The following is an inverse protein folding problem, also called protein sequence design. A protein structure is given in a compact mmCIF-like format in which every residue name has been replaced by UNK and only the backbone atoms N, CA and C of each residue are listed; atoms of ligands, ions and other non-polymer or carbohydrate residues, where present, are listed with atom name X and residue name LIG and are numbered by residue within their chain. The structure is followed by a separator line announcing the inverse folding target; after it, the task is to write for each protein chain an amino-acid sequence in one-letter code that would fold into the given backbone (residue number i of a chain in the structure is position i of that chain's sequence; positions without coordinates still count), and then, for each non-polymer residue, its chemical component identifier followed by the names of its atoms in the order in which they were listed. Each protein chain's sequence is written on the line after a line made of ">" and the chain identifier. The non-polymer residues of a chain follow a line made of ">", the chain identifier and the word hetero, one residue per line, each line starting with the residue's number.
data_IF_767352155206
#
_entry.id   IF_767352155206
#
_cell.length_a   1.000
_cell.length_b   1.000
_cell.length_c   1.000
_cell.angle_alpha   90.00
_cell.angle_beta   90.00
_cell.angle_gamma   90.00
#
_symmetry.space_group_name_H-M   'P 1'
#
loop_
_entity.id
_entity.type
_entity.pdbx_description
1 polymer ?
#
# COMPACT_ATOMS: atom_id res chain seq x y z
N UNK A 1 -22.46 -21.36 -56.68
CA UNK A 1 -22.24 -20.40 -56.07
C UNK A 1 -23.02 -20.63 -55.18
N UNK A 2 -22.74 -20.84 -53.50
CA UNK A 2 -23.55 -20.04 -52.19
C UNK A 2 -23.48 -19.07 -52.02
N UNK A 3 -24.15 -18.45 -52.51
CA UNK A 3 -24.72 -16.57 -51.95
C UNK A 3 -24.27 -16.91 -50.12
N UNK A 4 -23.13 -17.18 -49.60
CA UNK A 4 -23.43 -16.75 -47.97
C UNK A 4 -24.60 -15.82 -47.64
N UNK A 5 -25.45 -16.16 -47.45
CA UNK A 5 -26.29 -14.84 -46.71
C UNK A 5 -25.99 -14.25 -44.99
N UNK A 6 -26.00 -12.94 -45.79
CA UNK A 6 -25.14 -12.26 -44.72
C UNK A 6 -26.63 -12.41 -43.49
N UNK A 7 -25.68 -12.50 -42.15
CA UNK A 7 -26.61 -13.16 -41.17
C UNK A 7 -27.35 -11.95 -40.21
N UNK A 8 -27.08 -10.62 -40.66
CA UNK A 8 -27.64 -9.22 -40.51
C UNK A 8 -28.82 -9.22 -41.26
N UNK A 9 -29.91 -8.74 -40.56
CA UNK A 9 -30.58 -8.00 -41.65
C UNK A 9 -30.69 -6.89 -42.34
N UNK A 10 -30.79 -6.41 -43.32
CA UNK A 10 -30.63 -5.65 -44.31
C UNK A 10 -31.05 -4.04 -43.61
N UNK A 11 -32.02 -3.77 -42.75
CA UNK A 11 -32.35 -2.77 -42.01
C UNK A 11 -31.16 -2.51 -40.77
N UNK A 12 -30.52 -3.65 -40.40
CA UNK A 12 -29.08 -3.45 -39.64
C UNK A 12 -27.89 -2.96 -40.42
N UNK A 13 -27.62 -3.75 -41.58
CA UNK A 13 -27.14 -3.12 -42.39
C UNK A 13 -26.79 -1.89 -43.01
N UNK A 14 -28.09 -1.33 -42.99
CA UNK A 14 -28.68 0.07 -43.61
C UNK A 14 -28.40 1.00 -42.38
N UNK A 15 -28.03 1.19 -41.51
CA UNK A 15 -27.72 1.91 -40.00
C UNK A 15 -26.63 2.81 -40.73
N UNK A 16 -26.53 3.99 -40.97
CA UNK A 16 -25.23 4.79 -40.71
C UNK A 16 -24.99 4.68 -39.48
N UNK A 17 -23.48 4.60 -39.51
CA UNK A 17 -22.62 5.35 -38.31
C UNK A 17 -22.87 6.88 -38.29
N UNK A 18 -22.97 7.16 -36.60
CA UNK A 18 -22.78 8.45 -36.36
C UNK A 18 -21.58 9.22 -37.00
N UNK A 19 -21.78 10.34 -37.74
CA UNK A 19 -20.87 11.53 -37.73
C UNK A 19 -19.83 11.63 -37.10
N UNK A 20 -19.71 11.63 -35.56
CA UNK A 20 -18.33 11.68 -34.55
C UNK A 20 -18.07 10.34 -34.10
N UNK A 21 -18.79 9.25 -35.11
CA UNK A 21 -18.28 7.73 -34.75
C UNK A 21 -16.88 7.87 -34.66
N UNK A 22 -15.83 7.90 -33.70
CA UNK A 22 -14.22 7.42 -33.85
C UNK A 22 -13.87 5.51 -33.26
N UNK A 23 -13.35 5.24 -34.69
CA UNK A 23 -13.63 3.86 -34.60
C UNK A 23 -12.39 3.77 -33.70
N UNK A 24 -12.57 2.53 -32.84
CA UNK A 24 -11.13 2.19 -32.08
C UNK A 24 -9.76 1.84 -33.02
N UNK A 25 -8.50 2.62 -31.90
CA UNK A 25 -7.10 2.29 -32.52
C UNK A 25 -6.62 0.70 -32.08
N UNK A 26 -7.35 -0.45 -32.63
CA UNK A 26 -7.13 -1.71 -32.57
C UNK A 26 -5.24 -2.03 -32.55
N UNK A 27 -4.62 -2.35 -32.54
CA UNK A 27 -3.40 -3.38 -32.87
C UNK A 27 -3.50 -4.48 -33.52
N UNK A 28 -2.63 -4.55 -35.13
CA UNK A 28 -3.03 -5.27 -35.97
C UNK A 28 -2.60 -7.13 -35.39
N UNK A 29 -3.27 -7.94 -35.22
CA UNK A 29 -3.01 -9.50 -34.57
C UNK A 29 -2.30 -9.96 -35.89
N UNK A 30 -1.38 -10.18 -34.89
CA UNK A 30 -0.25 -10.82 -35.97
C UNK A 30 -0.49 -12.31 -35.93
N UNK A 31 -1.30 -13.39 -35.29
CA UNK A 31 -1.29 -14.12 -35.64
C UNK A 31 -0.74 -15.17 -34.23
N UNK A 32 0.30 -14.65 -33.23
CA UNK A 32 1.34 -15.32 -32.80
C UNK A 32 0.66 -15.49 -31.32
N UNK A 33 -0.16 -14.86 -30.71
CA UNK A 33 -0.36 -14.94 -29.19
C UNK A 33 -1.70 -15.33 -29.31
N UNK A 34 -2.65 -15.38 -28.11
CA UNK A 34 -3.79 -15.86 -27.84
C UNK A 34 -4.44 -14.43 -28.28
N UNK A 35 -5.97 -14.64 -29.21
CA UNK A 35 -6.77 -13.43 -29.21
C UNK A 35 -7.40 -12.69 -28.19
N UNK A 36 -7.78 -13.03 -27.21
CA UNK A 36 -8.40 -12.78 -25.77
C UNK A 36 -7.04 -11.72 -25.22
N UNK A 37 -5.88 -12.35 -25.31
CA UNK A 37 -4.84 -11.41 -24.86
C UNK A 37 -4.38 -10.30 -25.71
N UNK A 38 -4.25 -10.66 -26.82
CA UNK A 38 -4.21 -9.53 -27.97
C UNK A 38 -4.76 -8.17 -27.51
N UNK A 39 -6.46 -8.40 -27.42
CA UNK A 39 -7.60 -7.48 -27.19
C UNK A 39 -7.44 -6.99 -25.53
N UNK A 40 -6.87 -7.29 -24.37
CA UNK A 40 -6.85 -7.33 -23.36
C UNK A 40 -5.08 -6.41 -22.97
N UNK A 41 -4.30 -6.48 -24.02
CA UNK A 41 -2.82 -6.09 -24.01
C UNK A 41 -2.91 -4.68 -23.06
N UNK A 42 -3.29 -3.57 -24.13
CA UNK A 42 -3.48 -2.20 -23.83
C UNK A 42 -3.85 -2.24 -22.18
N UNK A 43 -5.13 -2.39 -22.01
CA UNK A 43 -5.90 -2.48 -21.17
C UNK A 43 -5.38 -2.88 -19.97
N UNK A 44 -4.96 -4.07 -19.61
CA UNK A 44 -3.49 -4.50 -18.58
C UNK A 44 -2.66 -3.53 -18.64
N UNK A 45 -1.69 -2.71 -19.76
CA UNK A 45 -0.99 -2.33 -19.90
C UNK A 45 -1.55 -0.82 -18.93
N UNK A 46 -2.38 -0.34 -19.55
CA UNK A 46 -2.89 1.21 -19.02
C UNK A 46 -3.13 0.64 -17.11
N UNK A 47 -3.64 -0.57 -17.13
CA UNK A 47 -4.05 -0.62 -15.37
C UNK A 47 -2.96 -1.21 -14.98
N UNK A 48 -1.20 -2.05 -15.27
CA UNK A 48 -0.55 -1.82 -14.67
C UNK A 48 -0.04 -0.68 -14.22
N UNK A 49 0.55 0.11 -15.21
CA UNK A 49 0.71 1.75 -14.80
C UNK A 49 0.40 1.98 -13.71
N UNK A 50 -1.23 2.32 -13.97
CA UNK A 50 -1.94 3.71 -13.14
C UNK A 50 -1.74 2.83 -11.60
N UNK A 51 -1.56 1.14 -11.45
CA UNK A 51 -1.12 0.68 -9.90
C UNK A 51 0.34 1.19 -9.60
N UNK A 52 1.33 1.16 -10.40
CA UNK A 52 2.53 1.25 -10.24
C UNK A 52 2.46 2.69 -10.02
N UNK A 53 1.72 3.48 -10.15
CA UNK A 53 1.78 4.85 -9.63
C UNK A 53 1.06 5.31 -8.35
N UNK A 54 0.49 4.29 -7.69
CA UNK A 54 -0.01 4.43 -6.72
C UNK A 54 1.08 4.51 -5.56
N UNK A 55 1.07 5.73 -4.59
CA UNK A 55 1.78 6.36 -3.68
C UNK A 55 1.35 6.68 -2.52
N UNK A 56 1.76 6.22 -1.68
CA UNK A 56 1.45 6.57 -0.11
C UNK A 56 1.73 8.39 -0.11
N UNK A 57 0.78 9.17 0.18
CA UNK A 57 1.06 10.41 0.34
C UNK A 57 1.69 10.55 1.05
N UNK A 58 2.41 11.63 1.83
CA UNK A 58 3.73 12.33 2.95
C UNK A 58 2.73 12.34 4.16
N UNK A 59 1.04 13.07 4.12
CA UNK A 59 0.64 12.47 5.34
C UNK A 59 -0.17 11.48 5.50
N UNK A 60 -0.21 10.91 4.47
CA UNK A 60 -1.55 9.32 4.43
C UNK A 60 -1.09 8.30 5.46
N UNK A 61 -1.92 7.99 6.62
CA UNK A 61 -1.66 6.99 7.02
C UNK A 61 -1.74 5.58 6.03
N UNK A 62 -0.92 4.52 6.51
CA UNK A 62 -0.63 3.32 5.79
C UNK A 62 -1.87 2.38 5.57
N UNK A 63 -3.08 2.88 6.30
CA UNK A 63 -4.36 2.15 6.41
C UNK A 63 -4.84 2.75 5.22
N UNK A 64 -4.81 3.48 5.41
CA UNK A 64 -5.66 4.94 4.07
C UNK A 64 -5.09 4.61 2.74
N UNK A 65 -3.44 4.39 2.66
CA UNK A 65 -3.03 3.80 1.31
C UNK A 65 -3.66 2.62 0.74
N UNK A 66 -3.43 1.70 1.44
CA UNK A 66 -3.97 0.01 1.27
C UNK A 66 -5.38 -0.06 1.43
N UNK A 67 -6.15 0.53 1.33
CA UNK A 67 -7.59 0.73 1.18
C UNK A 67 -7.63 1.24 -0.38
N UNK A 68 -6.98 2.41 -0.39
CA UNK A 68 -6.48 2.91 -1.54
C UNK A 68 -6.46 2.27 -2.71
N UNK A 69 -5.19 1.41 -2.52
CA UNK A 69 -4.52 0.50 -3.25
C UNK A 69 -5.48 -0.58 -3.53
N UNK A 70 -6.00 -1.24 -2.51
CA UNK A 70 -7.12 -2.55 -2.75
C UNK A 70 -8.03 -2.25 -3.34
N UNK A 71 -8.69 -1.12 -2.87
CA UNK A 71 -9.70 -0.49 -4.36
C UNK A 71 -9.78 -0.15 -5.71
N UNK A 72 -8.24 0.45 -6.09
CA UNK A 72 -7.58 0.47 -7.80
C UNK A 72 -7.49 -0.98 -8.07
N UNK A 73 -7.28 -1.62 -7.19
CA UNK A 73 -6.54 -3.28 -7.97
C UNK A 73 -7.71 -4.18 -8.22
N UNK A 74 -8.99 -3.60 -7.39
CA UNK A 74 -10.37 -5.20 -7.25
C UNK A 74 -10.81 -5.15 -8.90
N UNK A 75 -10.99 -6.11 -8.87
CA UNK A 75 -11.70 -6.35 -9.76
C UNK A 75 -10.11 -6.62 -11.16
N UNK A 76 -9.09 -6.67 -11.45
CA UNK A 76 -8.08 -6.91 -12.33
C UNK A 76 -8.22 -7.83 -12.12
N UNK A 77 -8.63 -8.99 -12.97
CA UNK A 77 -8.23 -10.68 -13.42
C UNK A 77 -6.83 -11.24 -14.09
N UNK A 78 -6.86 -10.02 -14.73
CA UNK A 78 -5.42 -10.19 -15.56
C UNK A 78 -4.12 -9.67 -15.03
N UNK A 79 -3.88 -9.11 -13.97
CA UNK A 79 -3.06 -8.51 -13.15
C UNK A 79 -1.73 -8.87 -12.61
N UNK A 80 -0.90 -9.70 -12.56
CA UNK A 80 0.40 -10.81 -12.51
C UNK A 80 0.37 -9.86 -10.54
N UNK A 81 0.38 -11.07 -9.74
CA UNK A 81 0.36 -10.84 -8.17
C UNK A 81 2.08 -10.10 -7.99
N UNK A 82 2.90 -10.37 -8.61
CA UNK A 82 4.34 -9.81 -8.41
C UNK A 82 3.92 -8.51 -9.22
N UNK A 83 3.28 -7.78 -9.85
CA UNK A 83 3.17 -6.52 -10.27
C UNK A 83 2.61 -5.74 -9.21
N UNK A 84 1.66 -6.37 -8.86
CA UNK A 84 0.81 -5.77 -7.36
C UNK A 84 1.90 -5.62 -6.50
N UNK A 85 2.40 -6.72 -5.94
CA UNK A 85 3.60 -6.80 -4.54
C UNK A 85 4.51 -5.49 -5.51
N UNK A 86 5.01 -5.48 -6.23
CA UNK A 86 6.45 -4.56 -6.79
C UNK A 86 5.20 -3.04 -6.53
N UNK A 87 4.41 -3.17 -7.01
CA UNK A 87 3.74 -1.64 -6.67
C UNK A 87 3.25 -1.20 -5.42
N UNK A 88 2.95 -2.70 -4.70
CA UNK A 88 2.69 -2.25 -2.60
C UNK A 88 4.10 -1.57 -2.36
N UNK A 89 5.74 -2.15 -2.47
CA UNK A 89 6.68 -2.38 -2.44
C UNK A 89 7.38 -0.49 -2.17
N UNK A 90 6.92 -0.17 -4.06
CA UNK A 90 7.68 0.98 -4.66
C UNK A 90 6.42 1.78 -3.74
N UNK A 91 5.24 1.78 -3.80
CA UNK A 91 4.10 2.67 -3.33
C UNK A 91 4.42 3.44 -1.47
N UNK A 92 4.38 2.26 -0.75
CA UNK A 92 4.56 2.16 0.54
C UNK A 92 5.78 3.30 1.31
N UNK A 93 5.62 4.39 2.19
CA UNK A 93 6.71 4.77 2.95
C UNK A 93 7.11 3.93 3.81
N UNK A 94 6.43 3.19 4.81
CA UNK A 94 7.11 2.38 5.70
C UNK A 94 7.78 1.11 5.00
N UNK A 95 8.80 2.24 6.18
CA UNK A 95 10.37 0.87 5.88
C UNK A 95 10.25 -0.44 6.32
N UNK A 96 9.47 -0.61 7.17
CA UNK A 96 9.34 -2.49 7.97
C UNK A 96 8.29 -2.79 7.31
N UNK A 97 7.45 -2.57 6.63
CA UNK A 97 6.50 -3.12 5.42
C UNK A 97 7.24 -3.38 3.96
N UNK A 98 7.88 -2.40 3.63
CA UNK A 98 8.80 -2.46 2.23
C UNK A 98 9.64 -3.79 2.36
N UNK A 99 10.09 -3.84 3.37
CA UNK A 99 11.15 -4.90 3.87
C UNK A 99 10.46 -6.16 4.18
N UNK A 100 9.56 -6.41 4.79
CA UNK A 100 8.56 -7.64 4.62
C UNK A 100 8.25 -7.88 3.77
N UNK A 101 8.07 -7.02 2.58
CA UNK A 101 7.82 -7.18 1.82
C UNK A 101 8.38 -8.35 0.17
N UNK A 102 9.53 -7.54 0.72
CA UNK A 102 11.18 -7.91 -0.06
C UNK A 102 11.45 -9.17 0.50
N UNK A 103 11.42 -9.81 1.50
CA UNK A 103 11.24 -11.05 2.48
C UNK A 103 11.05 -12.33 1.98
N UNK A 104 9.61 -12.03 2.34
CA UNK A 104 8.26 -12.88 1.96
C UNK A 104 7.29 -12.48 0.23
N UNK A 105 7.50 -13.04 -0.39
CA UNK A 105 6.72 -12.96 -1.68
C UNK A 105 5.33 -12.84 -1.17
N UNK A 106 4.40 -12.46 -1.13
CA UNK A 106 3.02 -13.01 -1.10
C UNK A 106 2.46 -13.28 -2.11
N UNK A 107 2.01 -14.35 -2.70
CA UNK A 107 1.06 -14.78 -3.67
C UNK A 107 -0.34 -14.80 -4.24
N UNK A 108 -0.39 -14.35 -3.40
CA UNK A 108 -2.26 -13.80 -3.47
C UNK A 108 -2.47 -12.22 -2.44
N UNK A 109 -3.62 -11.72 -2.91
CA UNK A 109 -4.03 -10.12 -2.34
C UNK A 109 -4.19 -10.75 -1.05
N UNK A 110 -5.01 -11.68 -0.47
CA UNK A 110 -5.37 -12.19 0.76
C UNK A 110 -3.95 -11.96 1.65
N UNK A 111 -2.83 -12.62 1.15
CA UNK A 111 -1.50 -12.74 1.49
C UNK A 111 -1.10 -11.26 2.60
N UNK A 112 -1.37 -10.67 1.13
CA UNK A 112 -0.83 -9.25 0.89
C UNK A 112 -1.38 -8.46 1.36
N UNK A 113 -2.58 -8.27 1.85
CA UNK A 113 -3.47 -7.67 2.83
C UNK A 113 -3.11 -7.64 3.92
N UNK A 114 -3.49 -9.20 4.38
CA UNK A 114 -3.31 -9.37 5.86
C UNK A 114 -1.75 -8.95 6.82
N UNK A 115 -0.86 -9.09 5.79
CA UNK A 115 0.70 -8.57 6.17
C UNK A 115 0.58 -6.95 6.09
N UNK A 116 -0.29 -6.37 5.31
CA UNK A 116 -0.44 -5.10 5.73
C UNK A 116 -0.96 -4.64 7.02
N UNK A 117 -2.27 -5.36 7.29
CA UNK A 117 -3.06 -5.13 8.66
C UNK A 117 -1.98 -5.04 9.79
N UNK A 118 -1.29 -6.06 9.92
CA UNK A 118 -0.36 -6.32 10.94
C UNK A 118 0.63 -4.63 11.11
N UNK A 119 0.71 -4.00 9.81
CA UNK A 119 2.42 -2.82 9.79
C UNK A 119 1.21 -1.53 9.92
N UNK A 120 -0.02 -1.71 9.65
CA UNK A 120 -1.09 -0.29 10.24
C UNK A 120 -1.74 -0.76 11.84
N UNK A 121 -1.24 -1.72 12.49
CA UNK A 121 -1.80 -2.07 13.67
C UNK A 121 -0.33 -1.62 14.96
N UNK A 122 0.65 -1.68 14.15
CA UNK A 122 1.80 -0.63 14.80
C UNK A 122 2.41 0.33 14.69
N UNK A 123 2.05 0.81 13.41
CA UNK A 123 1.64 2.51 12.92
C UNK A 123 0.65 3.50 13.70
N UNK A 124 -0.73 2.56 13.88
CA UNK A 124 -1.49 3.17 14.82
C UNK A 124 -1.17 2.96 16.16
N UNK A 125 -0.76 1.75 16.69
CA UNK A 125 -0.15 1.88 18.03
C UNK A 125 0.93 3.03 18.42
N UNK A 126 1.95 2.98 17.27
CA UNK A 126 3.10 4.41 17.44
C UNK A 126 2.72 5.48 17.39
N UNK A 127 1.25 5.76 17.15
CA UNK A 127 0.70 7.33 17.08
C UNK A 127 -0.09 7.02 18.58
N UNK A 128 -0.46 6.43 18.90
CA UNK A 128 -1.64 6.87 20.52
C UNK A 128 -0.19 7.11 21.39
N UNK A 129 1.04 6.26 21.38
CA UNK A 129 1.92 6.58 22.45
C UNK A 129 2.97 7.62 22.27
N UNK A 130 2.96 8.56 20.51
CA UNK A 130 3.13 9.53 20.77
C UNK A 130 2.79 10.73 21.39
N UNK A 131 1.27 10.88 20.79
CA UNK A 131 0.58 11.82 21.76
C UNK A 131 0.35 11.36 22.79
N UNK A 132 0.64 10.29 23.37
CA UNK A 132 0.78 10.30 24.98
C UNK A 132 2.04 11.06 25.22
N UNK A 133 2.90 11.42 25.07
CA UNK A 133 4.09 12.04 25.11
C UNK A 133 3.94 13.63 25.22
N UNK A 134 3.28 14.08 24.21
CA UNK A 134 3.05 15.72 24.56
C UNK A 134 1.75 15.81 25.29
N UNK A 135 1.53 15.48 26.71
CA UNK A 135 1.01 15.79 28.06
C UNK A 135 1.97 17.05 28.47
N UNK A 136 1.41 17.91 28.98
CA UNK A 136 2.50 18.96 29.46
C UNK A 136 2.87 18.42 30.63
N UNK A 137 4.24 18.50 31.08
CA UNK A 137 4.65 17.95 32.03
C UNK A 137 4.02 19.06 32.93
N UNK A 138 3.21 18.76 34.02
CA UNK A 138 2.77 19.53 35.40
C UNK A 138 3.90 19.47 35.97
N UNK A 139 3.90 21.24 36.38
CA UNK A 139 4.97 21.82 36.95
C UNK A 139 5.10 21.25 38.76
N UNK A 140 5.69 20.64 38.66
CA UNK A 140 6.18 20.40 40.06
C UNK A 140 6.66 21.29 40.48
N UNK A 141 6.20 22.24 40.69
CA UNK A 141 6.91 23.72 41.69
C UNK A 141 7.62 23.20 42.82
N UNK A 142 9.07 23.11 42.90
CA UNK A 142 9.85 23.24 44.05
C UNK A 142 9.54 24.48 45.31
N UNK A 143 8.84 23.67 45.86
CA UNK A 143 8.99 24.38 47.32
C UNK A 143 10.43 24.66 48.03
N UNK A 144 10.78 26.15 47.91
CA UNK A 144 12.09 26.37 48.61
C UNK A 144 11.74 26.79 49.78
N UNK A 145 13.02 25.31 50.47
CA UNK A 145 12.69 25.62 52.49
C UNK A 145 12.85 24.32 53.20
N UNK A 146 14.36 23.94 53.51
CA UNK A 146 14.17 23.24 54.74
C UNK A 146 13.93 21.93 54.55
N UNK A 147 15.28 21.20 54.93
CA UNK A 147 16.42 21.10 55.57
C UNK A 147 17.08 19.79 54.87
N UNK A 148 18.56 19.95 54.89
CA UNK A 148 19.77 19.49 54.84
C UNK A 148 20.31 18.12 55.91
N UNK A 149 20.23 16.77 55.37
CA UNK A 149 21.05 16.10 56.31
C UNK A 149 22.43 16.50 55.91
N UNK A 150 23.35 16.33 57.11
CA UNK A 150 24.27 16.54 57.52
C UNK A 150 25.40 15.69 57.24
N UNK A 151 26.71 15.11 56.33
CA UNK A 151 27.55 14.01 56.18
C UNK A 151 27.99 14.62 57.43
N UNK A 152 28.36 13.81 58.30
CA UNK A 152 30.03 13.19 59.13
C UNK A 152 30.06 12.47 58.96
N UNK A 153 31.83 11.77 58.46
CA UNK A 153 32.72 11.52 58.51
C UNK A 153 33.20 10.84 59.48
N UNK A 154 33.24 9.99 59.68
CA UNK A 154 33.53 8.61 60.93
C UNK A 154 34.03 6.98 60.29
N UNK A 155 35.71 7.86 60.27
CA UNK A 155 36.32 6.70 60.48
C UNK A 155 37.13 5.88 61.58
N UNK A 156 37.13 4.92 61.68
CA UNK A 156 37.52 4.03 63.13
C UNK A 156 38.06 2.59 62.90
N UNK A 157 39.16 2.63 62.60
CA UNK A 157 39.98 1.09 62.63
C UNK A 157 40.20 1.02 64.34
N UNK A 158 40.02 -0.64 64.49
CA UNK A 158 40.60 -0.94 65.68
C UNK A 158 39.83 -2.32 65.50
N UNK A 159 40.71 -3.92 65.18
CA UNK A 159 41.94 -4.05 66.12
C UNK A 159 42.10 -3.96 67.25
N UNK A 160 41.91 -4.49 68.29
CA UNK A 160 41.57 -4.58 69.97
C UNK A 160 40.85 -5.29 70.31
N UNK A 161 39.87 -6.07 70.41
CA UNK A 161 39.62 -6.62 71.48
C UNK A 161 39.57 -8.25 71.91
N UNK A 162 40.76 -8.78 72.28
CA UNK A 162 40.73 -9.92 72.86
C UNK A 162 40.74 -11.42 71.79
#
# INVERSE_FOLDING_TARGET
>A
MVLEEDHFSLEVMAVLLPRDFKQPKMEKYDGSSDPVDHLSSKRVKKIAISVMQLAQGKDELLKDFIVRFNRATLGIKELHMSTVVTAMMSGTRNPHFKMSLSKNSSNTMHELLRRGEKYVDLEEAYLITKGMKDEPKSNKRKIPGELEPQNNRGRLTQDEMK
#
